data_IF_119026814779
#
_entry.id   IF_119026814779
#
_cell.length_a   1.000
_cell.length_b   1.000
_cell.length_c   1.000
_cell.angle_alpha   90.00
_cell.angle_beta   90.00
_cell.angle_gamma   90.00
#
_symmetry.space_group_name_H-M   'P 1'
#
loop_
_entity.id
_entity.type
_entity.pdbx_description
1 polymer ?
#
# COMPACT_ATOMS: atom_id res chain seq x y z
N UNK A 1 10.83 -46.66 -28.04
CA UNK A 1 11.94 -46.13 -28.01
C UNK A 1 11.74 -44.70 -27.97
N UNK A 2 10.63 -43.94 -27.61
CA UNK A 2 10.27 -42.47 -27.98
C UNK A 2 8.90 -42.17 -26.46
N UNK A 3 8.85 -42.94 -25.43
CA UNK A 3 8.23 -42.45 -24.56
C UNK A 3 9.04 -42.03 -22.82
N UNK A 4 10.06 -41.43 -22.63
CA UNK A 4 10.95 -41.21 -21.94
C UNK A 4 10.84 -39.22 -21.90
N UNK A 5 10.44 -38.78 -22.88
CA UNK A 5 10.85 -37.38 -22.73
C UNK A 5 9.70 -36.34 -22.53
N UNK A 6 8.77 -36.87 -22.06
CA UNK A 6 7.74 -36.42 -21.48
C UNK A 6 7.52 -35.83 -19.70
N UNK A 7 8.01 -37.10 -19.56
CA UNK A 7 8.61 -37.15 -17.66
C UNK A 7 9.67 -36.33 -17.11
N UNK A 8 10.49 -36.04 -18.06
CA UNK A 8 11.75 -35.13 -17.51
C UNK A 8 11.76 -33.64 -17.53
N UNK A 9 10.61 -33.26 -18.90
CA UNK A 9 10.27 -32.27 -18.98
C UNK A 9 8.85 -31.07 -17.64
N UNK A 10 8.22 -32.34 -16.57
CA UNK A 10 7.45 -31.86 -15.77
C UNK A 10 8.16 -31.92 -14.39
N UNK A 11 9.25 -32.95 -14.29
CA UNK A 11 9.66 -32.55 -12.82
C UNK A 11 10.70 -30.99 -13.25
N UNK A 12 11.54 -30.76 -13.96
CA UNK A 12 12.36 -29.47 -14.19
C UNK A 12 11.30 -28.23 -14.08
N UNK A 13 10.13 -28.31 -14.92
CA UNK A 13 9.10 -27.58 -14.93
C UNK A 13 8.72 -27.16 -12.66
N UNK A 14 8.38 -28.17 -12.27
CA UNK A 14 7.59 -28.18 -10.84
C UNK A 14 8.52 -27.79 -10.47
N UNK A 15 10.24 -28.07 -10.33
CA UNK A 15 11.08 -27.96 -9.56
C UNK A 15 11.12 -25.89 -9.69
N UNK A 16 11.22 -25.47 -10.96
CA UNK A 16 11.43 -23.99 -11.07
C UNK A 16 10.16 -23.20 -10.66
N UNK A 17 9.06 -23.74 -10.74
CA UNK A 17 8.39 -23.63 -10.27
C UNK A 17 8.45 -23.09 -8.61
N UNK A 18 8.34 -24.45 -8.12
CA UNK A 18 8.54 -24.25 -6.62
C UNK A 18 9.84 -23.51 -6.35
N UNK A 19 11.10 -23.35 -6.72
CA UNK A 19 11.84 -22.33 -6.50
C UNK A 19 11.37 -21.08 -6.77
N UNK A 20 10.89 -20.72 -7.88
CA UNK A 20 10.47 -19.20 -7.67
C UNK A 20 9.57 -18.87 -6.96
N UNK A 21 8.08 -19.53 -6.53
CA UNK A 21 7.07 -19.07 -5.71
C UNK A 21 8.19 -19.01 -4.33
N UNK A 22 8.58 -19.58 -3.92
CA UNK A 22 9.44 -19.37 -2.76
C UNK A 22 10.95 -18.04 -2.67
N UNK A 23 11.27 -17.91 -3.79
CA UNK A 23 12.06 -16.28 -3.85
C UNK A 23 10.56 -15.04 -3.62
N UNK A 24 9.45 -15.34 -4.31
CA UNK A 24 8.12 -14.42 -4.16
C UNK A 24 8.05 -13.97 -3.09
N UNK A 25 7.80 -14.64 -2.08
CA UNK A 25 7.07 -15.15 -0.87
C UNK A 25 8.74 -14.04 -0.01
N UNK A 26 9.75 -14.46 -0.72
CA UNK A 26 11.01 -13.91 0.58
C UNK A 26 10.98 -12.41 0.25
N UNK A 27 10.84 -12.04 -0.98
CA UNK A 27 10.10 -10.37 -0.98
C UNK A 27 9.47 -9.77 -0.69
N UNK A 28 8.08 -10.46 -0.24
CA UNK A 28 6.83 -9.76 0.15
C UNK A 28 6.93 -8.49 0.70
N UNK A 29 8.05 -8.47 1.59
CA UNK A 29 7.78 -7.42 2.89
C UNK A 29 8.58 -6.34 1.94
N UNK A 30 9.46 -6.13 1.39
CA UNK A 30 9.77 -5.24 0.43
C UNK A 30 8.88 -4.78 -0.89
N UNK A 31 7.52 -5.73 -1.27
CA UNK A 31 7.21 -5.28 -2.07
C UNK A 31 5.94 -4.30 -1.21
N UNK A 32 5.93 -4.95 0.08
CA UNK A 32 4.80 -4.05 0.98
C UNK A 32 5.46 -2.77 1.35
N UNK A 33 6.46 -2.73 1.25
CA UNK A 33 7.11 -1.20 2.11
C UNK A 33 7.39 -0.52 1.05
N UNK A 34 7.26 -0.82 -0.32
CA UNK A 34 7.71 0.04 -1.68
C UNK A 34 5.98 0.43 -1.79
N UNK A 35 5.06 -0.38 -1.76
CA UNK A 35 3.60 0.03 -1.97
C UNK A 35 3.44 1.37 -0.75
N UNK A 36 3.70 1.47 0.27
CA UNK A 36 3.28 1.96 1.39
C UNK A 36 4.13 4.03 1.07
N UNK A 37 5.27 3.20 0.71
CA UNK A 37 5.89 4.05 -0.09
C UNK A 37 5.41 5.07 -0.92
N UNK A 38 4.81 4.41 -1.81
CA UNK A 38 4.35 5.21 -2.98
C UNK A 38 3.00 5.74 -2.42
N UNK A 39 2.14 5.35 -1.82
CA UNK A 39 0.88 5.82 -1.67
C UNK A 39 1.23 7.35 -0.54
N UNK A 40 2.52 7.25 -0.03
CA UNK A 40 2.75 8.28 0.48
C UNK A 40 3.54 9.23 -0.18
N UNK A 41 4.37 9.09 -1.30
CA UNK A 41 5.04 10.33 -2.35
C UNK A 41 3.96 10.25 -3.19
N UNK A 42 2.92 9.49 -3.78
CA UNK A 42 1.90 10.20 -4.09
C UNK A 42 0.49 11.43 -3.31
N UNK A 43 0.57 11.19 -1.91
CA UNK A 43 -0.01 11.93 -1.13
C UNK A 43 0.66 13.54 -1.45
N UNK A 44 1.75 13.10 -1.46
CA UNK A 44 2.98 14.49 -0.85
C UNK A 44 2.59 15.06 -2.40
N UNK A 45 3.05 14.02 -3.64
CA UNK A 45 3.61 14.70 -5.13
C UNK A 45 2.25 15.31 -6.03
N UNK A 46 1.07 14.73 -5.55
CA UNK A 46 -0.27 15.25 -6.28
C UNK A 46 -1.23 15.77 -5.31
N UNK A 47 -1.93 15.16 -4.42
CA UNK A 47 -2.96 15.24 -3.50
C UNK A 47 -2.46 16.59 -3.24
N UNK A 48 -1.51 16.84 -1.98
CA UNK A 48 -1.48 17.91 -1.36
C UNK A 48 -1.55 19.24 -2.50
N UNK A 49 -0.35 18.73 -3.60
CA UNK A 49 0.23 19.88 -4.42
C UNK A 49 -1.23 20.51 -5.45
N UNK A 50 -1.30 19.66 -5.77
CA UNK A 50 -2.72 19.72 -6.73
C UNK A 50 -3.96 20.18 -6.04
N UNK A 51 -4.57 19.02 -5.36
CA UNK A 51 -5.90 18.60 -4.79
C UNK A 51 -6.21 19.50 -3.60
N UNK A 52 -5.30 20.38 -3.27
CA UNK A 52 -4.98 21.30 -2.06
C UNK A 52 -4.57 22.52 -1.70
N UNK A 53 -3.23 22.72 -2.11
CA UNK A 53 -2.77 23.86 -2.06
C UNK A 53 -2.63 24.68 -3.24
N UNK A 54 -3.19 23.95 -4.55
CA UNK A 54 -3.80 25.11 -5.97
C UNK A 54 -5.15 25.46 -5.61
N UNK A 55 -6.26 24.64 -5.31
CA UNK A 55 -7.27 24.85 -5.14
C UNK A 55 -7.94 25.88 -3.36
N UNK A 56 -6.99 25.27 -2.61
CA UNK A 56 -7.25 25.97 -1.20
C UNK A 56 -6.42 26.76 -0.31
N UNK A 57 -5.35 26.83 -1.03
CA UNK A 57 -3.86 27.43 -0.66
C UNK A 57 -2.86 26.52 0.40
N UNK A 58 -1.68 26.81 1.15
CA UNK A 58 -0.66 26.31 1.27
C UNK A 58 -1.05 26.33 3.33
N UNK A 59 -2.10 26.89 3.55
CA UNK A 59 -2.43 27.04 4.66
C UNK A 59 -3.70 25.76 4.87
N UNK A 60 -3.96 25.45 4.13
CA UNK A 60 -5.05 24.24 4.24
C UNK A 60 -4.55 22.71 3.60
N UNK A 61 -3.03 22.84 3.63
CA UNK A 61 -2.28 22.07 3.11
C UNK A 61 -2.07 21.72 4.44
N UNK A 62 -1.29 22.58 5.14
CA UNK A 62 -0.77 21.90 6.71
C UNK A 62 -2.08 21.43 7.20
N UNK A 63 -3.10 22.06 7.51
CA UNK A 63 -4.24 21.52 8.39
C UNK A 63 -4.83 20.04 7.23
N UNK A 64 -4.83 20.15 6.59
CA UNK A 64 -5.00 18.12 5.59
C UNK A 64 -3.66 17.42 6.33
N UNK A 65 -2.34 17.71 6.46
CA UNK A 65 -1.59 16.89 6.87
C UNK A 65 -1.40 16.67 7.96
N UNK A 66 -2.15 17.37 9.22
CA UNK A 66 -2.39 17.61 10.63
C UNK A 66 -3.57 16.03 10.48
N UNK A 67 -4.30 16.61 9.85
CA UNK A 67 -5.81 15.69 9.91
C UNK A 67 -5.34 14.30 9.29
N UNK A 68 -4.38 13.96 8.28
CA UNK A 68 -3.90 13.03 7.86
C UNK A 68 -3.42 12.08 8.62
N UNK A 69 -1.97 13.16 9.67
CA UNK A 69 -1.37 12.14 10.35
C UNK A 69 -2.31 11.97 11.72
N UNK A 70 -3.19 12.60 12.42
CA UNK A 70 -3.93 12.14 13.06
C UNK A 70 -5.37 11.14 12.82
N UNK A 71 -5.55 10.44 11.79
CA UNK A 71 -6.46 9.64 11.19
C UNK A 71 -5.40 8.24 11.29
N UNK A 72 -3.23 8.17 11.11
CA UNK A 72 -3.20 7.47 11.06
C UNK A 72 -2.96 6.71 12.33
N UNK A 73 -2.39 7.96 13.25
CA UNK A 73 -1.87 7.73 14.72
C UNK A 73 -3.04 6.94 15.55
N UNK A 74 -4.59 7.40 15.16
CA UNK A 74 -5.64 6.82 15.74
C UNK A 74 -5.85 5.21 15.56
N UNK A 75 -5.91 4.92 14.00
CA UNK A 75 -5.76 3.47 13.39
C UNK A 75 -5.04 2.81 14.00
N UNK A 76 -3.56 3.20 13.63
CA UNK A 76 -2.18 2.48 14.08
C UNK A 76 -2.35 1.96 15.23
N UNK A 77 -2.93 2.93 16.40
CA UNK A 77 -3.31 2.66 18.02
C UNK A 77 -4.30 1.57 17.99
N UNK A 78 -5.26 1.91 17.70
CA UNK A 78 -6.17 0.98 17.21
C UNK A 78 -6.09 -0.51 16.77
N UNK A 79 -5.29 -0.36 16.14
CA UNK A 79 -5.02 -2.27 15.44
C UNK A 79 -3.74 -2.52 15.91
N UNK A 80 -2.94 -1.57 16.69
CA UNK A 80 -2.11 -2.51 17.68
C UNK A 80 -2.84 -3.32 19.13
N UNK A 81 -3.50 -2.69 19.31
CA UNK A 81 -4.43 -3.30 19.97
C UNK A 81 -5.63 -4.28 19.90
N UNK A 82 -6.46 -4.52 18.86
CA UNK A 82 -7.37 -4.91 18.27
C UNK A 82 -6.27 -6.76 17.77
N UNK A 83 -5.37 -6.49 17.23
CA UNK A 83 -4.86 -7.35 16.65
C UNK A 83 -3.96 -8.69 17.09
N UNK A 84 -4.77 -8.32 18.54
CA UNK A 84 -4.39 -9.61 19.57
C UNK A 84 -5.75 -10.35 19.98
N UNK A 85 -6.27 -9.96 19.22
CA UNK A 85 -7.97 -10.87 19.35
C UNK A 85 -8.05 -11.09 17.40
N UNK A 86 -8.07 -10.65 16.80
CA UNK A 86 -7.63 -10.83 14.89
C UNK A 86 -6.82 -11.21 14.62
N UNK A 87 -7.08 -12.39 13.60
CA UNK A 87 -6.02 -12.72 12.39
C UNK A 87 -5.67 -11.58 11.86
N UNK A 88 -4.05 -11.98 11.55
CA UNK A 88 -3.53 -10.98 10.50
C UNK A 88 -4.43 -10.57 9.17
N UNK A 89 -4.61 -11.83 8.17
CA UNK A 89 -5.18 -11.74 7.50
C UNK A 89 -7.03 -11.20 7.72
N UNK A 90 -7.84 -11.18 8.42
CA UNK A 90 -8.86 -10.34 8.80
C UNK A 90 -8.37 -9.15 8.53
N UNK A 91 -7.35 -8.34 9.13
CA UNK A 91 -7.08 -7.24 9.14
C UNK A 91 -6.83 -6.67 8.00
N UNK A 92 -6.01 -7.81 6.88
CA UNK A 92 -5.69 -7.36 5.75
C UNK A 92 -6.85 -7.27 4.77
N UNK A 93 -7.53 -8.27 4.99
CA UNK A 93 -8.80 -8.03 4.42
C UNK A 93 -9.52 -7.08 4.47
N UNK A 94 -10.00 -6.60 6.11
CA UNK A 94 -10.77 -5.13 6.31
C UNK A 94 -9.88 -3.87 6.03
N UNK A 95 -8.57 -3.84 5.45
CA UNK A 95 -7.69 -2.65 5.63
C UNK A 95 -7.60 -2.56 3.90
N UNK A 96 -7.97 -3.75 3.42
CA UNK A 96 -7.88 -3.68 1.62
C UNK A 96 -9.63 -2.81 1.23
N UNK A 97 -10.46 -3.28 1.78
CA UNK A 97 -12.00 -3.00 1.81
C UNK A 97 -12.17 -1.11 2.14
N UNK A 98 -11.52 -0.80 2.90
CA UNK A 98 -11.38 0.53 3.49
C UNK A 98 -10.86 1.06 2.57
N UNK A 99 -9.18 0.73 2.44
CA UNK A 99 -8.47 1.70 1.15
C UNK A 99 -9.22 1.35 -0.27
N UNK A 100 -10.11 0.53 -0.81
CA UNK A 100 -11.02 0.64 -2.20
C UNK A 100 -11.60 1.89 -1.79
N UNK A 101 -12.62 1.75 -0.53
CA UNK A 101 -13.69 2.84 -0.42
C UNK A 101 -12.75 4.34 0.07
N UNK A 102 -11.58 4.39 -0.04
CA UNK A 102 -11.00 5.32 0.45
C UNK A 102 -10.52 6.14 -1.23
N UNK A 103 -10.02 5.12 -2.08
CA UNK A 103 -9.58 5.27 -3.26
C UNK A 103 -11.04 5.78 -4.34
N UNK A 104 -12.17 5.21 -3.69
CA UNK A 104 -13.04 5.96 -4.46
C UNK A 104 -13.75 7.11 -4.03
N UNK A 105 -13.38 7.54 -2.73
CA UNK A 105 -13.85 8.56 -2.45
C UNK A 105 -13.29 9.95 -2.54
N UNK A 106 -11.92 9.57 -2.11
CA UNK A 106 -10.64 10.49 -3.23
C UNK A 106 -10.97 10.68 -4.29
N UNK A 107 -11.37 9.87 -5.56
CA UNK A 107 -11.81 9.90 -6.74
C UNK A 107 -13.22 11.06 -6.65
N UNK A 108 -13.86 10.45 -6.26
CA UNK A 108 -15.53 11.32 -5.69
C UNK A 108 -15.30 12.58 -5.38
N UNK A 109 -14.49 12.61 -4.61
CA UNK A 109 -13.96 14.55 -3.79
C UNK A 109 -13.16 15.25 -4.99
N UNK A 110 -12.00 14.46 -5.32
CA UNK A 110 -11.30 15.52 -6.80
C UNK A 110 -12.55 15.52 -7.81
N UNK A 111 -13.61 14.94 -8.55
CA UNK A 111 -14.53 15.12 -9.44
C UNK A 111 -15.48 16.24 -8.70
N UNK A 112 -16.21 16.26 -7.81
CA UNK A 112 -16.53 17.01 -7.54
C UNK A 112 -15.85 18.70 -6.79
N UNK A 113 -14.38 18.82 -6.73
CA UNK A 113 -13.88 19.90 -6.84
C UNK A 113 -13.76 20.46 -7.92
N UNK A 114 -13.56 20.07 -8.83
CA UNK A 114 -13.33 20.31 -10.44
C UNK A 114 -14.68 20.76 -10.58
N UNK A 115 -15.94 20.33 -10.35
CA UNK A 115 -17.18 20.86 -10.29
C UNK A 115 -17.74 22.53 -9.67
N UNK A 116 -16.97 22.68 -8.57
CA UNK A 116 -17.32 23.22 -7.73
C UNK A 116 -18.37 22.80 -6.53
N UNK A 117 -18.56 21.42 -6.58
CA UNK A 117 -19.71 20.70 -6.04
C UNK A 117 -19.22 20.54 -4.38
N UNK A 118 -17.78 20.40 -4.01
CA UNK A 118 -17.11 19.71 -3.22
C UNK A 118 -16.99 20.64 -2.43
N UNK A 119 -17.41 20.82 -0.55
CA UNK A 119 -17.07 21.40 0.63
C UNK A 119 -15.04 21.05 0.86
N UNK A 120 -14.72 22.21 1.29
CA UNK A 120 -13.48 22.19 2.07
C UNK A 120 -13.41 20.66 3.07
N UNK A 121 -14.22 20.70 4.02
CA UNK A 121 -14.74 19.60 5.14
C UNK A 121 -15.21 17.95 4.26
N UNK A 122 -15.24 17.86 3.21
CA UNK A 122 -15.41 16.84 2.38
C UNK A 122 -13.84 16.24 2.22
N UNK A 123 -12.92 17.54 1.76
CA UNK A 123 -11.53 17.11 1.86
C UNK A 123 -10.80 16.55 3.02
N UNK A 124 -10.88 17.32 4.47
CA UNK A 124 -10.74 16.96 5.17
C UNK A 124 -10.83 15.66 5.30
N UNK A 125 -12.60 15.15 5.89
CA UNK A 125 -12.47 13.84 6.07
C UNK A 125 -11.85 12.68 4.96
N UNK A 126 -11.29 13.46 3.46
CA UNK A 126 -10.83 12.65 2.47
C UNK A 126 -9.29 12.20 2.91
N UNK A 127 -8.52 13.35 3.41
CA UNK A 127 -7.17 12.96 4.30
C UNK A 127 -7.10 12.15 5.81
N UNK A 128 -8.51 12.29 6.12
CA UNK A 128 -8.33 11.69 7.18
C UNK A 128 -8.60 10.15 7.06
N UNK A 129 -9.82 9.99 6.47
CA UNK A 129 -9.25 8.39 5.58
C UNK A 129 -8.39 7.77 5.00
N UNK A 130 -7.88 8.24 4.35
CA UNK A 130 -6.70 8.15 3.44
C UNK A 130 -5.23 8.08 5.18
N UNK A 131 -5.26 8.82 6.09
CA UNK A 131 -4.77 8.41 7.39
C UNK A 131 -4.89 7.21 8.25
N UNK A 132 -6.34 7.41 8.20
CA UNK A 132 -7.20 5.40 8.76
C UNK A 132 -6.15 4.81 8.12
N UNK A 133 -6.15 4.59 6.72
CA UNK A 133 -5.98 3.54 5.88
C UNK A 133 -4.62 3.42 5.76
N UNK A 134 -3.65 4.02 5.67
CA UNK A 134 -2.27 4.04 5.68
C UNK A 134 -1.75 3.77 7.18
N UNK A 135 -2.46 4.16 8.63
CA UNK A 135 -1.87 3.66 9.76
C UNK A 135 -1.99 2.27 9.66
N UNK A 136 -3.52 1.44 8.97
CA UNK A 136 -3.59 0.34 9.16
C UNK A 136 -2.53 -0.45 8.19
N UNK A 137 -2.21 -0.05 7.29
CA UNK A 137 -0.99 -0.72 6.34
C UNK A 137 0.30 -0.83 7.15
N UNK A 138 0.67 0.46 7.56
CA UNK A 138 1.98 0.61 8.14
C UNK A 138 2.19 -0.38 9.09
N UNK A 139 1.36 -0.49 10.47
CA UNK A 139 1.46 -1.20 11.18
C UNK A 139 1.23 -3.08 10.87
N UNK A 140 0.02 -3.07 9.82
CA UNK A 140 0.61 -4.92 9.15
C UNK A 140 1.65 -5.19 8.80
N UNK A 141 2.53 -3.80 8.00
CA UNK A 141 3.69 -3.89 7.60
C UNK A 141 4.65 -4.50 9.20
N UNK A 142 4.93 -3.54 9.59
CA UNK A 142 5.28 -3.56 10.84
C UNK A 142 5.31 -5.06 11.71
N UNK A 143 4.17 -5.45 11.88
CA UNK A 143 3.92 -6.30 12.41
C UNK A 143 4.35 -7.77 11.79
N UNK A 144 3.87 -7.84 10.22
CA UNK A 144 4.50 -8.77 9.36
C UNK A 144 5.90 -8.71 9.25
N UNK A 145 6.72 -7.80 9.15
CA UNK A 145 8.45 -7.61 9.06
C UNK A 145 8.68 -8.81 10.53
N UNK A 146 7.96 -7.83 11.59
CA UNK A 146 8.91 -8.46 13.24
C UNK A 146 8.15 -9.82 13.04
N UNK A 147 7.49 -10.36 12.76
CA UNK A 147 6.98 -11.61 13.03
C UNK A 147 8.21 -12.72 11.52
N UNK A 148 8.25 -12.21 10.44
CA UNK A 148 8.94 -12.85 9.56
C UNK A 148 10.26 -12.58 10.07
N UNK A 149 11.00 -11.83 10.90
CA UNK A 149 12.13 -11.85 11.04
C UNK A 149 12.16 -12.02 12.57
N UNK A 150 12.46 -13.47 12.91
CA UNK A 150 13.00 -14.04 13.85
C UNK A 150 14.55 -13.32 14.08
N UNK A 151 14.22 -12.19 14.48
CA UNK A 151 15.45 -11.20 15.25
C UNK A 151 16.78 -11.02 14.63
N UNK A 152 17.24 -11.30 14.00
CA UNK A 152 18.74 -11.71 13.53
C UNK A 152 19.16 -10.43 12.56
N UNK A 153 18.48 -9.61 11.92
CA UNK A 153 19.59 -8.40 10.77
C UNK A 153 18.47 -7.60 10.85
N UNK A 154 19.09 -6.59 11.60
CA UNK A 154 18.79 -5.13 11.60
C UNK A 154 18.63 -4.52 9.90
N UNK A 155 19.61 -5.32 9.13
CA UNK A 155 19.82 -4.99 7.84
C UNK A 155 18.23 -5.20 7.17
N UNK A 156 17.54 -6.40 7.17
CA UNK A 156 16.26 -6.60 6.58
C UNK A 156 14.83 -5.47 6.89
N UNK A 157 15.44 -4.77 7.83
CA UNK A 157 14.39 -3.69 8.61
C UNK A 157 14.94 -2.30 7.72
N UNK A 158 15.99 -1.99 7.54
CA UNK A 158 17.11 -1.18 7.18
C UNK A 158 16.43 -0.79 5.42
N UNK A 159 16.84 -2.32 4.93
CA UNK A 159 16.17 -2.89 3.38
C UNK A 159 14.86 -2.33 3.07
N UNK A 160 13.79 -2.96 3.56
CA UNK A 160 12.69 -2.48 3.84
C UNK A 160 12.01 -0.86 4.24
N UNK A 161 13.10 -0.25 5.22
CA UNK A 161 12.95 1.20 4.94
C UNK A 161 13.14 1.82 3.80
N UNK A 162 14.37 1.64 2.92
CA UNK A 162 14.90 1.82 1.73
C UNK A 162 13.95 2.04 1.04
N UNK A 163 13.06 0.29 0.37
CA UNK A 163 12.14 0.66 0.04
C UNK A 163 10.93 0.64 -0.37
N UNK A 164 10.79 1.72 1.06
CA UNK A 164 9.87 2.54 1.18
C UNK A 164 9.77 3.89 0.86
N UNK A 165 11.29 4.43 0.97
CA UNK A 165 11.98 5.79 0.94
C UNK A 165 11.57 5.19 -0.76
N UNK A 166 12.36 4.49 -1.33
CA UNK A 166 12.46 4.18 -3.45
C UNK A 166 10.86 4.60 -3.67
N UNK A 167 10.04 3.90 -2.85
CA UNK A 167 8.42 3.71 -3.62
C UNK A 167 8.18 5.31 -2.87
N UNK A 168 8.33 6.06 -2.46
CA UNK A 168 8.00 7.41 -2.12
C UNK A 168 8.61 8.28 -3.31
N UNK A 169 9.87 8.16 -3.74
CA UNK A 169 10.46 9.36 -4.31
C UNK A 169 9.87 8.56 -6.36
N UNK A 170 9.94 7.72 -6.31
CA UNK A 170 9.02 6.89 -7.49
C UNK A 170 7.39 7.69 -7.67
N UNK A 171 6.73 7.60 -6.66
CA UNK A 171 5.75 8.30 -6.76
C UNK A 171 5.66 9.39 -6.95
N UNK A 172 6.34 10.33 -6.13
CA UNK A 172 6.63 11.44 -6.21
C UNK A 172 6.89 12.20 -7.89
N UNK A 173 8.19 11.16 -8.15
CA UNK A 173 8.34 11.36 -9.16
C UNK A 173 7.42 11.44 -10.66
N UNK A 174 6.78 10.37 -10.37
CA UNK A 174 5.50 10.15 -11.25
C UNK A 174 4.09 11.46 -11.17
N UNK A 175 4.34 11.76 -10.15
CA UNK A 175 3.54 12.99 -9.79
C UNK A 175 3.61 14.07 -10.29
N UNK A 176 4.95 14.85 -10.39
CA UNK A 176 5.36 15.85 -11.27
C UNK A 176 5.40 15.56 -12.45
N UNK A 177 5.94 14.43 -13.09
CA UNK A 177 6.37 14.03 -14.79
C UNK A 177 4.75 13.68 -15.30
N UNK A 178 3.76 12.78 -14.51
CA UNK A 178 2.75 12.83 -14.98
C UNK A 178 1.25 13.84 -15.35
N UNK A 179 1.75 14.69 -14.54
CA UNK A 179 0.77 15.72 -14.05
C UNK A 179 -0.82 15.21 -13.69
N UNK A 180 -2.26 15.70 -14.44
CA UNK A 180 -3.20 14.80 -14.08
C UNK A 180 -3.33 13.61 -14.53
N UNK A 181 -2.80 13.05 -15.37
CA UNK A 181 -2.71 11.57 -15.76
C UNK A 181 -2.63 10.86 -14.53
N UNK A 182 -1.40 11.06 -13.84
CA UNK A 182 -0.69 10.90 -12.54
C UNK A 182 -2.01 10.45 -11.54
N UNK A 183 -2.84 10.74 -11.70
CA UNK A 183 -4.51 10.45 -10.70
C UNK A 183 -4.77 8.98 -10.97
N UNK A 184 -4.86 8.63 -12.58
CA UNK A 184 -5.38 7.86 -12.66
C UNK A 184 -4.22 6.74 -12.62
N UNK A 185 -3.40 6.76 -13.02
CA UNK A 185 -1.85 5.88 -13.09
C UNK A 185 -1.84 5.47 -11.47
N UNK A 186 -0.79 6.49 -11.04
CA UNK A 186 -1.21 6.04 -9.45
C UNK A 186 -1.95 5.03 -8.66
N UNK A 187 -3.45 5.41 -8.99
CA UNK A 187 -4.45 4.89 -8.23
C UNK A 187 -4.35 3.34 -8.58
N UNK A 188 -4.51 3.48 -10.15
CA UNK A 188 -4.32 1.61 -11.14
C UNK A 188 -3.15 1.01 -10.19
N UNK A 189 -1.75 1.71 -10.27
CA UNK A 189 -0.53 1.52 -10.41
C UNK A 189 -1.06 0.49 -8.02
N UNK A 190 -1.35 1.24 -7.36
CA UNK A 190 -1.43 1.09 -5.99
C UNK A 190 -2.71 0.06 -6.06
N UNK A 191 -3.69 -0.20 -6.41
CA UNK A 191 -4.11 -1.45 -6.84
C UNK A 191 -3.98 -2.58 -7.59
N UNK A 192 -2.95 -2.77 -8.28
CA UNK A 192 -2.33 -3.51 -8.48
C UNK A 192 -1.68 -3.67 -7.76
N UNK A 193 -0.66 -3.36 -6.75
CA UNK A 193 0.30 -3.59 -5.94
C UNK A 193 -0.57 -3.89 -4.74
N UNK A 194 -1.91 -3.68 -4.46
CA UNK A 194 -2.77 -4.23 -3.18
C UNK A 194 -3.03 -5.69 -3.73
N UNK A 195 -3.76 -5.95 -4.95
CA UNK A 195 -3.73 -7.16 -5.45
C UNK A 195 -3.34 -8.30 -5.36
N UNK A 196 -1.46 -7.56 -6.31
CA UNK A 196 -0.28 -8.68 -5.87
C UNK A 196 -0.58 -9.40 -4.41
N UNK A 197 -0.24 -8.19 -3.66
CA UNK A 197 0.25 -8.16 -2.31
C UNK A 197 -0.92 -9.60 -1.65
N UNK A 198 -2.36 -9.31 -2.24
CA UNK A 198 -2.86 -10.32 -1.40
C UNK A 198 -3.18 -11.40 -1.91
N UNK A 199 -2.63 -11.48 -3.26
CA UNK A 199 -2.31 -12.96 -3.74
C UNK A 199 -0.94 -13.54 -3.11
N UNK A 200 -0.40 -12.76 -3.04
CA UNK A 200 1.32 -13.32 -1.87
C UNK A 200 0.77 -13.70 -0.76
N UNK A 201 0.00 -12.98 -0.13
CA UNK A 201 -0.83 -13.30 1.57
C UNK A 201 -1.76 -14.59 1.56
N UNK A 202 -2.17 -14.74 0.37
CA UNK A 202 -3.18 -16.27 0.17
C UNK A 202 -2.53 -17.40 -0.42
N UNK A 203 -1.60 -17.11 -0.90
CA UNK A 203 -0.78 -18.32 -1.46
C UNK A 203 0.08 -18.75 -0.28
N UNK A 204 1.01 -17.52 0.41
CA UNK A 204 1.53 -18.12 1.96
C UNK A 204 0.72 -19.00 3.06
N UNK A 205 -0.52 -18.70 3.35
CA UNK A 205 -1.38 -19.38 3.87
C UNK A 205 -2.00 -20.82 3.49
N UNK A 206 -1.99 -20.67 2.82
CA UNK A 206 -2.53 -21.86 1.62
C UNK A 206 -1.40 -23.24 1.39
N UNK A 207 -0.10 -22.58 1.77
CA UNK A 207 1.10 -23.68 1.69
C UNK A 207 1.37 -24.32 3.03
N UNK A 208 0.83 -23.86 3.70
CA UNK A 208 1.16 -24.31 5.37
C UNK A 208 -0.21 -25.49 5.81
N UNK A 209 -1.41 -25.93 5.22
CA UNK A 209 -2.73 -26.72 5.50
C UNK A 209 -2.07 -27.63 4.29
#
# INVERSE_FOLDING_TARGET
>A
RRMSILYYSNENAQTHITTSSKRLIRYRHYLFALFIGFQEGYLFGNITKFDVTCLFGLRHTVEMMIIYGLGGTISSTILAFVTKHISIMSSVSFTTILHFLTMGFLYYTRTSTLHGISTLNMKHMSFFFFGIVLGLWTTIAIHCLCNATKFSSSSKFAQSLAMRSVGRIIAYACALLLCQLSFFIINLICLLLVVIFILICYCCCHEKE
#
